data_IF_503635189790
#
_entry.id   IF_503635189790
#
_cell.length_a   1.000
_cell.length_b   1.000
_cell.length_c   1.000
_cell.angle_alpha   90.00
_cell.angle_beta   90.00
_cell.angle_gamma   90.00
#
_symmetry.space_group_name_H-M   'P 1'
#
loop_
_entity.id
_entity.type
_entity.pdbx_description
1 polymer ?
#
# COMPACT_ATOMS: atom_id res chain seq x y z
N UNK A 1 10.99 -54.01 46.82
CA UNK A 1 10.25 -52.96 46.26
C UNK A 1 9.99 -51.74 46.47
N UNK A 2 10.51 -51.15 45.51
CA UNK A 2 10.37 -49.76 45.25
C UNK A 2 9.68 -49.04 43.90
N UNK A 3 8.55 -48.56 44.19
CA UNK A 3 7.88 -47.91 43.21
C UNK A 3 8.90 -46.64 42.43
N UNK A 4 8.93 -46.49 41.66
CA UNK A 4 9.24 -45.18 40.66
C UNK A 4 7.96 -44.46 39.91
N UNK A 5 7.70 -43.25 40.89
CA UNK A 5 6.53 -42.68 39.69
C UNK A 5 7.44 -41.52 38.50
N UNK A 6 7.19 -42.20 37.21
CA UNK A 6 7.26 -40.75 36.34
C UNK A 6 6.40 -39.82 36.27
N UNK A 7 6.49 -38.63 36.48
CA UNK A 7 5.50 -37.50 35.93
C UNK A 7 5.75 -37.33 34.85
N UNK A 8 5.30 -37.56 33.95
CA UNK A 8 4.96 -36.99 32.59
C UNK A 8 4.23 -35.29 32.54
N UNK A 9 5.62 -34.70 32.20
CA UNK A 9 4.51 -33.01 32.43
C UNK A 9 4.55 -32.53 30.28
N UNK A 10 3.31 -32.98 30.21
CA UNK A 10 3.06 -32.30 28.98
C UNK A 10 3.37 -31.12 28.77
N UNK A 11 4.32 -30.54 27.91
CA UNK A 11 4.39 -29.48 27.58
C UNK A 11 3.42 -28.68 26.51
N UNK A 12 2.82 -27.48 27.07
CA UNK A 12 1.60 -27.37 25.31
C UNK A 12 2.49 -26.25 25.39
N UNK A 13 2.46 -26.33 23.58
CA UNK A 13 3.10 -25.12 22.95
C UNK A 13 1.68 -24.76 22.56
N UNK A 14 1.53 -23.89 22.94
CA UNK A 14 0.62 -22.66 22.68
C UNK A 14 0.71 -21.98 21.46
N UNK A 15 0.82 -22.46 19.94
CA UNK A 15 1.01 -21.62 19.00
C UNK A 15 -0.04 -20.32 18.71
N UNK A 16 0.12 -19.38 18.82
CA UNK A 16 -1.00 -18.21 18.78
C UNK A 16 -0.35 -17.58 17.14
N UNK A 17 -1.09 -18.69 16.28
CA UNK A 17 -1.29 -17.95 15.00
C UNK A 17 -2.09 -16.41 15.12
N UNK A 18 -1.47 -15.56 15.02
CA UNK A 18 -2.24 -14.33 14.67
C UNK A 18 -2.78 -14.27 13.32
N UNK A 19 -4.10 -14.18 13.61
CA UNK A 19 -5.39 -14.42 12.94
C UNK A 19 -4.77 -12.79 11.73
N UNK A 20 -4.10 -12.88 11.02
CA UNK A 20 -4.29 -12.02 9.61
C UNK A 20 -5.70 -11.89 8.84
N UNK A 21 -6.66 -10.91 9.05
CA UNK A 21 -7.54 -10.65 8.57
C UNK A 21 -7.66 -10.77 7.18
N UNK A 22 -8.46 -11.49 6.45
CA UNK A 22 -8.61 -11.61 5.06
C UNK A 22 -8.43 -10.09 4.67
N UNK A 23 -7.77 -10.24 3.11
CA UNK A 23 -7.69 -8.77 2.75
C UNK A 23 -9.27 -7.93 2.46
N UNK A 24 -9.70 -6.57 2.15
CA UNK A 24 -10.83 -6.86 2.30
C UNK A 24 -11.51 -6.46 0.70
N UNK A 25 -12.63 -6.87 0.33
CA UNK A 25 -13.32 -7.33 -0.92
C UNK A 25 -12.43 -6.31 -2.48
N UNK A 26 -12.81 -4.98 -1.76
CA UNK A 26 -13.02 -3.59 -2.34
C UNK A 26 -11.50 -3.34 -2.88
N UNK A 27 -10.32 -4.02 -2.11
CA UNK A 27 -8.77 -4.00 -1.97
C UNK A 27 -8.63 -4.94 -3.18
N UNK A 28 -9.30 -6.00 -2.97
CA UNK A 28 -9.03 -7.10 -3.44
C UNK A 28 -9.25 -6.90 -5.36
N UNK A 29 -10.29 -6.51 -5.36
CA UNK A 29 -11.04 -5.79 -6.73
C UNK A 29 -9.72 -4.74 -7.52
N UNK A 30 -9.15 -3.44 -6.75
CA UNK A 30 -8.94 -2.55 -7.12
C UNK A 30 -7.47 -3.24 -7.52
N UNK A 31 -6.93 -4.29 -6.40
CA UNK A 31 -5.47 -4.87 -7.58
C UNK A 31 -5.94 -5.78 -8.53
N UNK A 32 -6.93 -6.38 -8.89
CA UNK A 32 -7.28 -7.20 -10.26
C UNK A 32 -7.56 -5.96 -11.75
N UNK A 33 -7.88 -4.73 -10.99
CA UNK A 33 -7.89 -3.70 -11.66
C UNK A 33 -6.44 -3.11 -12.32
N UNK A 34 -5.18 -3.33 -11.28
CA UNK A 34 -3.83 -2.58 -11.47
C UNK A 34 -3.36 -3.71 -12.55
N UNK A 35 -3.43 -5.01 -12.35
CA UNK A 35 -3.28 -6.04 -13.40
C UNK A 35 -3.55 -6.13 -14.67
N UNK A 36 -4.65 -5.94 -14.68
CA UNK A 36 -5.30 -5.48 -15.92
C UNK A 36 -4.86 -4.40 -16.78
N UNK A 37 -4.28 -3.41 -16.37
CA UNK A 37 -4.20 -1.43 -16.85
C UNK A 37 -2.32 -1.57 -16.42
N UNK A 38 -1.45 -2.40 -15.94
CA UNK A 38 0.08 -2.29 -15.94
C UNK A 38 0.76 -2.72 -17.21
N UNK A 39 1.13 -1.23 -17.11
CA UNK A 39 2.25 -1.04 -18.51
C UNK A 39 1.17 -0.20 -19.53
N UNK A 40 0.31 0.25 -19.15
CA UNK A 40 -0.90 1.04 -19.93
C UNK A 40 -0.92 2.11 -19.39
N UNK A 41 -1.21 3.07 -20.37
CA UNK A 41 -1.63 4.55 -19.85
C UNK A 41 -2.87 4.46 -19.72
N UNK A 42 -3.19 5.07 -18.16
CA UNK A 42 -4.96 4.88 -17.88
C UNK A 42 -4.70 6.85 -18.20
N UNK A 43 -6.46 6.84 -18.69
CA UNK A 43 -6.77 8.20 -18.99
C UNK A 43 -5.33 9.17 -19.58
N UNK A 44 -5.94 10.40 -19.01
CA UNK A 44 -4.65 10.96 -19.19
C UNK A 44 -3.41 10.89 -19.40
N UNK A 45 -3.19 9.49 -17.97
CA UNK A 45 -1.62 9.71 -17.46
C UNK A 45 -0.79 10.10 -16.28
N UNK A 46 -1.94 10.71 -15.44
CA UNK A 46 -1.85 11.53 -14.21
C UNK A 46 -1.71 10.53 -13.01
N UNK A 47 -0.88 10.66 -11.92
CA UNK A 47 -1.17 9.96 -10.84
C UNK A 47 -2.08 9.25 -10.50
N UNK A 48 -3.03 10.21 -10.11
CA UNK A 48 -3.98 10.14 -9.45
C UNK A 48 -5.33 9.58 -10.31
N UNK A 49 -5.39 9.74 -11.59
CA UNK A 49 -6.09 8.89 -12.91
C UNK A 49 -6.09 7.51 -12.67
N UNK A 50 -5.09 6.37 -12.17
CA UNK A 50 -4.90 5.29 -11.59
C UNK A 50 -5.81 5.29 -10.46
N UNK A 51 -5.42 5.81 -9.45
CA UNK A 51 -6.28 5.97 -8.10
C UNK A 51 -8.14 5.60 -8.52
N UNK A 52 -8.52 6.98 -9.55
CA UNK A 52 -9.84 7.46 -9.06
C UNK A 52 -10.63 5.97 -10.45
N UNK A 53 -9.54 5.50 -11.17
CA UNK A 53 -9.97 4.74 -12.04
C UNK A 53 -10.15 3.18 -11.49
N UNK A 54 -9.22 3.08 -10.87
CA UNK A 54 -9.60 1.77 -9.81
C UNK A 54 -10.60 1.94 -8.73
N UNK A 55 -11.08 2.57 -8.01
CA UNK A 55 -11.94 3.64 -7.21
C UNK A 55 -13.15 3.04 -8.08
N UNK A 56 -13.30 3.82 -9.12
CA UNK A 56 -14.46 3.31 -10.14
C UNK A 56 -14.87 1.96 -10.72
N UNK A 57 -13.84 1.29 -10.86
CA UNK A 57 -13.61 -0.33 -11.23
C UNK A 57 -13.96 -0.84 -9.98
N UNK A 58 -14.03 -0.86 -8.83
CA UNK A 58 -13.71 -1.50 -7.70
C UNK A 58 -15.61 -1.13 -7.27
N UNK A 59 -16.42 -0.25 -7.23
CA UNK A 59 -17.27 0.32 -7.20
C UNK A 59 -16.88 1.05 -5.61
N UNK A 60 -15.93 1.82 -5.24
CA UNK A 60 -15.14 2.40 -4.20
C UNK A 60 -15.41 4.07 -4.26
N UNK A 61 -16.04 4.59 -3.44
CA UNK A 61 -16.01 6.00 -2.76
C UNK A 61 -15.01 6.97 -2.99
N UNK A 62 -15.44 7.79 -3.89
CA UNK A 62 -14.49 9.13 -4.10
C UNK A 62 -15.45 10.39 -4.43
N UNK A 63 -15.03 11.45 -3.90
CA UNK A 63 -15.73 12.41 -3.51
C UNK A 63 -15.57 13.63 -4.41
N UNK A 64 -16.11 13.38 -5.39
CA UNK A 64 -15.53 14.81 -6.61
C UNK A 64 -16.32 15.88 -6.29
N UNK A 65 -16.85 16.41 -5.02
CA UNK A 65 -17.17 17.79 -4.97
C UNK A 65 -16.51 19.29 -5.06
N UNK A 66 -15.24 18.56 -4.92
CA UNK A 66 -13.87 20.11 -5.05
C UNK A 66 -12.73 19.05 -5.33
N UNK A 67 -11.68 19.96 -5.43
CA UNK A 67 -10.28 19.45 -5.99
C UNK A 67 -9.48 19.27 -4.87
N UNK A 68 -9.31 19.84 -3.35
CA UNK A 68 -9.07 19.27 -2.24
C UNK A 68 -9.56 17.65 -1.84
N UNK A 69 -10.83 17.37 -2.25
CA UNK A 69 -11.41 15.91 -1.83
C UNK A 69 -11.19 14.76 -2.83
N UNK A 70 -10.36 15.09 -3.98
CA UNK A 70 -10.15 14.53 -4.91
C UNK A 70 -9.02 13.53 -4.65
N UNK A 71 -8.30 14.08 -3.78
CA UNK A 71 -6.86 13.37 -2.80
C UNK A 71 -7.82 12.19 -1.92
N UNK A 72 -8.81 12.35 -1.25
CA UNK A 72 -9.06 11.57 0.06
C UNK A 72 -9.85 10.11 -0.46
N UNK A 73 -9.17 8.75 -0.42
CA UNK A 73 -9.30 8.34 -1.36
C UNK A 73 -10.22 6.83 -0.43
N UNK A 74 -10.32 7.08 0.88
CA UNK A 74 -11.46 6.36 1.86
C UNK A 74 -10.94 6.77 3.11
N UNK A 75 -11.10 5.86 4.32
CA UNK A 75 -10.60 5.80 5.87
C UNK A 75 -9.09 6.06 5.80
N UNK A 76 -8.47 7.29 6.32
CA UNK A 76 -7.20 7.00 6.68
C UNK A 76 -6.85 5.87 7.72
N UNK A 77 -5.99 5.50 7.24
CA UNK A 77 -4.76 4.33 8.41
C UNK A 77 -3.70 4.97 8.35
N UNK A 78 -2.45 4.22 9.63
CA UNK A 78 -1.83 4.41 9.99
C UNK A 78 -0.84 3.56 9.61
N UNK A 79 -0.05 3.47 8.71
CA UNK A 79 0.59 2.01 8.02
C UNK A 79 1.65 1.41 9.30
N UNK A 80 1.99 2.57 10.41
CA UNK A 80 2.48 1.76 11.75
C UNK A 80 2.25 1.09 13.07
N UNK A 81 0.39 1.54 12.71
CA UNK A 81 -0.13 0.67 13.97
C UNK A 81 -1.32 0.15 13.10
N UNK A 82 -1.66 0.19 11.92
CA UNK A 82 -2.83 -0.64 10.97
C UNK A 82 -2.41 -1.24 9.96
N UNK A 83 -2.92 -2.62 10.08
CA UNK A 83 -2.64 -3.62 8.87
C UNK A 83 -3.14 -3.16 7.57
N UNK A 84 -1.65 -3.16 6.82
CA UNK A 84 -1.74 -2.22 4.91
C UNK A 84 -2.15 -3.77 4.04
N UNK A 85 -2.90 -3.23 3.47
CA UNK A 85 -3.44 -4.04 2.36
C UNK A 85 -2.77 -3.91 1.19
N UNK A 86 -2.68 -5.02 0.36
CA UNK A 86 -2.38 -4.96 -0.94
C UNK A 86 -4.45 -3.99 -1.72
N UNK A 87 -3.83 -2.69 -2.37
CA UNK A 87 -5.36 -2.07 -2.99
C UNK A 87 -5.69 -1.19 -1.91
N UNK A 88 -4.61 -0.84 -0.71
CA UNK A 88 -4.64 0.61 -0.03
C UNK A 88 -4.17 1.67 -1.29
N UNK A 89 -4.45 2.65 -0.61
CA UNK A 89 -4.10 3.93 -1.58
C UNK A 89 -2.68 4.90 -1.01
N UNK A 90 -2.12 5.22 -1.27
CA UNK A 90 -1.39 6.33 -0.26
C UNK A 90 -0.90 7.29 -1.75
N UNK A 91 -1.48 8.65 -0.56
CA UNK A 91 -1.08 10.28 -1.21
C UNK A 91 -0.17 10.86 -0.17
N UNK A 92 0.89 11.31 -1.12
CA UNK A 92 2.16 11.67 -0.90
C UNK A 92 2.48 13.59 -1.12
N UNK A 93 2.85 14.10 -0.45
CA UNK A 93 3.07 15.37 -0.19
C UNK A 93 4.22 16.16 0.32
N UNK A 94 5.16 16.64 -0.67
CA UNK A 94 6.30 16.73 -0.39
C UNK A 94 7.17 16.18 0.35
N UNK A 95 7.43 14.77 -0.58
CA UNK A 95 8.58 13.83 0.28
C UNK A 95 9.29 14.18 -0.64
N UNK A 96 11.14 13.21 0.39
CA UNK A 96 12.02 12.95 -0.12
C UNK A 96 12.62 11.75 0.46
N UNK A 97 12.95 10.91 -0.54
CA UNK A 97 13.83 9.61 -0.17
C UNK A 97 15.03 9.74 -0.16
N UNK A 98 15.37 9.14 0.59
CA UNK A 98 17.20 9.10 0.46
C UNK A 98 17.24 7.34 1.36
N UNK A 99 18.14 6.80 -0.28
CA UNK A 99 18.36 5.52 0.05
C UNK A 99 20.16 4.76 -0.66
N UNK A 100 20.59 3.98 0.15
CA UNK A 100 21.90 3.86 -0.39
C UNK A 100 21.97 2.84 -1.36
N UNK A 101 22.79 3.03 -3.00
CA UNK A 101 22.50 1.81 -3.45
C UNK A 101 24.14 1.81 -3.49
N UNK A 102 25.22 0.29 -2.87
CA UNK A 102 26.13 0.60 -3.02
C UNK A 102 27.06 1.32 -2.44
N UNK A 103 27.62 2.79 -2.82
CA UNK A 103 28.36 3.06 -2.59
C UNK A 103 27.74 4.70 -3.15
N UNK A 104 26.64 5.01 -3.32
CA UNK A 104 26.07 6.38 -4.02
C UNK A 104 24.33 6.47 -2.78
N UNK A 105 24.49 7.44 -2.65
CA UNK A 105 23.23 8.08 -1.90
C UNK A 105 22.29 8.51 -2.95
N UNK A 106 21.30 8.00 -2.96
CA UNK A 106 20.24 8.33 -4.13
C UNK A 106 19.00 9.25 -3.19
N UNK A 107 18.77 10.66 -4.30
CA UNK A 107 17.85 10.94 -3.27
C UNK A 107 16.33 11.13 -4.64
N UNK A 108 15.83 11.29 -4.36
CA UNK A 108 13.97 11.06 -4.86
C UNK A 108 12.88 12.30 -3.76
N UNK A 109 12.45 13.33 -5.19
CA UNK A 109 11.76 14.37 -4.57
C UNK A 109 10.23 13.78 -5.06
N UNK A 110 9.05 13.81 -4.61
CA UNK A 110 7.59 13.63 -4.78
C UNK A 110 7.05 14.86 -4.29
N UNK A 111 6.56 15.98 -5.16
CA UNK A 111 5.73 16.95 -4.85
C UNK A 111 4.43 17.37 -4.44
N UNK A 112 3.86 16.46 -5.09
CA UNK A 112 2.53 15.71 -5.09
C UNK A 112 2.44 14.27 -5.61
N UNK A 113 1.99 13.28 -5.01
CA UNK A 113 1.87 11.58 -6.04
C UNK A 113 0.89 10.97 -5.56
N UNK A 114 0.27 10.25 -5.85
CA UNK A 114 -0.18 8.88 -5.58
C UNK A 114 0.34 7.72 -6.24
N UNK A 115 -0.39 6.74 -5.32
CA UNK A 115 0.27 5.46 -5.62
C UNK A 115 -0.85 4.58 -4.82
N UNK A 116 -0.72 3.26 -5.26
CA UNK A 116 -1.43 2.15 -4.72
C UNK A 116 -0.59 1.33 -4.08
N UNK A 117 -0.64 0.54 -3.37
CA UNK A 117 0.09 -0.38 -2.91
C UNK A 117 -0.75 -1.91 -3.22
N UNK A 118 0.44 -2.39 -4.22
CA UNK A 118 0.46 -3.76 -5.04
C UNK A 118 0.71 -4.89 -4.20
N UNK A 119 1.96 -4.61 -3.82
CA UNK A 119 2.03 -5.89 -2.90
C UNK A 119 2.63 -5.15 -1.27
N UNK A 120 2.52 -6.22 -0.45
CA UNK A 120 3.07 -5.58 0.77
C UNK A 120 4.15 -7.37 1.54
N UNK A 121 5.21 -6.39 1.73
CA UNK A 121 6.48 -7.04 2.07
C UNK A 121 6.79 -7.23 3.50
N UNK A 122 6.26 -6.25 4.35
CA UNK A 122 6.46 -6.36 5.46
C UNK A 122 7.25 -5.44 6.03
N UNK A 123 7.68 -4.71 6.99
CA UNK A 123 8.50 -3.56 8.08
C UNK A 123 8.57 -2.23 7.05
N UNK A 124 7.63 -1.91 6.62
CA UNK A 124 7.36 -0.62 5.81
C UNK A 124 7.47 -0.77 4.41
N UNK A 125 7.51 -1.58 3.70
CA UNK A 125 8.28 -2.17 2.37
C UNK A 125 7.25 -2.70 1.69
N UNK A 126 7.06 -1.89 0.53
CA UNK A 126 5.77 -2.48 -0.42
C UNK A 126 6.39 -2.16 -1.83
N UNK A 127 5.79 -2.65 -2.43
CA UNK A 127 5.38 -2.75 -4.01
C UNK A 127 3.94 -1.61 -3.90
N UNK A 128 4.72 -0.66 -5.09
CA UNK A 128 3.54 0.10 -5.21
C UNK A 128 2.94 0.68 -6.74
N UNK A 129 1.69 0.32 -7.17
CA UNK A 129 1.52 0.93 -8.40
C UNK A 129 1.69 2.18 -8.48
N UNK A 130 1.95 3.01 -9.60
CA UNK A 130 1.76 4.68 -9.86
C UNK A 130 1.90 4.80 -11.23
N UNK A 131 1.44 5.97 -11.96
CA UNK A 131 1.79 6.12 -13.42
C UNK A 131 2.66 7.85 -13.24
N UNK A 132 2.94 8.08 -14.08
CA UNK A 132 3.50 9.83 -13.73
C UNK A 132 4.96 9.76 -13.21
N UNK A 133 5.77 8.99 -13.52
CA UNK A 133 7.29 8.55 -13.17
C UNK A 133 8.00 8.93 -14.36
N UNK A 134 9.22 9.22 -13.58
CA UNK A 134 10.67 9.17 -14.14
C UNK A 134 10.67 7.51 -15.09
N UNK A 135 10.35 7.20 -14.63
CA UNK A 135 11.26 5.57 -14.58
C UNK A 135 9.28 5.07 -15.83
N UNK A 136 8.63 5.23 -14.91
CA UNK A 136 7.60 4.57 -16.20
C UNK A 136 6.80 5.92 -17.22
N UNK A 137 7.37 6.57 -16.72
CA UNK A 137 6.34 7.83 -17.86
C UNK A 137 4.63 7.77 -17.25
N UNK A 138 3.98 8.01 -18.58
CA UNK A 138 2.53 8.03 -18.15
C UNK A 138 1.93 6.44 -18.37
N UNK A 139 2.50 5.60 -18.37
CA UNK A 139 2.17 4.19 -17.80
C UNK A 139 2.28 3.82 -16.63
N UNK A 140 1.15 3.12 -16.18
CA UNK A 140 1.29 1.78 -14.81
C UNK A 140 2.72 1.39 -14.58
N UNK A 141 3.38 1.57 -14.26
CA UNK A 141 4.44 0.81 -13.79
C UNK A 141 4.45 0.31 -11.94
N UNK A 142 5.21 -0.48 -11.38
CA UNK A 142 5.57 -0.95 -10.16
C UNK A 142 6.99 -0.73 -10.24
N UNK A 143 6.84 0.16 -8.52
CA UNK A 143 8.05 0.08 -8.16
C UNK A 143 8.24 -0.04 -6.51
N UNK A 144 9.41 -0.35 -6.00
CA UNK A 144 9.37 -0.44 -4.34
C UNK A 144 9.14 1.22 -3.64
N UNK A 145 8.70 0.96 -2.59
CA UNK A 145 8.71 1.87 -1.84
C UNK A 145 9.21 1.32 0.14
N UNK A 146 9.94 2.07 0.27
CA UNK A 146 10.18 1.87 1.58
C UNK A 146 10.07 2.78 2.46
N UNK A 147 9.10 3.00 3.27
CA UNK A 147 8.77 4.08 4.35
C UNK A 147 10.02 4.63 5.15
N UNK A 148 11.50 3.55 5.88
CA UNK A 148 11.84 3.83 6.09
C UNK A 148 12.93 4.61 5.07
N UNK A 149 12.62 4.86 3.98
CA UNK A 149 13.99 5.74 3.42
C UNK A 149 13.16 7.94 3.31
N UNK A 150 11.93 7.53 3.97
CA UNK A 150 11.36 8.93 3.62
C UNK A 150 11.85 9.87 4.89
N UNK A 151 12.61 10.46 4.39
CA UNK A 151 13.23 11.57 5.39
C UNK A 151 12.46 12.89 5.83
N UNK A 152 11.63 13.25 4.93
CA UNK A 152 10.62 14.58 5.09
C UNK A 152 9.53 14.45 4.18
N UNK A 153 8.31 15.35 4.40
CA UNK A 153 7.04 15.35 3.79
C UNK A 153 5.74 14.36 4.66
N UNK A 154 5.00 14.41 3.85
CA UNK A 154 4.03 13.70 4.64
C UNK A 154 3.14 12.18 3.53
N UNK A 155 3.19 11.53 4.14
CA UNK A 155 2.16 10.33 3.25
C UNK A 155 0.84 10.35 4.41
N UNK A 156 -0.42 9.70 3.34
CA UNK A 156 -1.49 9.68 4.07
C UNK A 156 -1.76 7.99 3.28
N UNK A 157 -2.05 7.03 3.82
CA UNK A 157 -2.91 5.51 3.15
C UNK A 157 -4.34 5.74 3.59
N UNK A 158 -4.85 5.40 2.40
CA UNK A 158 -6.81 5.58 2.73
C UNK A 158 -6.39 3.77 2.40
N UNK A 159 -7.57 3.54 3.36
CA UNK A 159 -8.58 2.23 2.61
C UNK A 159 -9.68 2.62 2.01
N UNK A 160 -9.65 2.29 1.06
CA UNK A 160 -10.87 2.04 0.03
C UNK A 160 -11.97 1.93 0.46
N UNK A 161 -13.25 2.27 0.55
CA UNK A 161 -14.95 2.13 0.85
C UNK A 161 -15.97 1.97 0.06
N UNK A 162 -16.60 1.57 0.15
CA UNK A 162 -17.84 0.80 -1.17
C UNK A 162 -18.31 2.42 -1.30
N UNK A 163 -18.88 2.43 -2.59
CA UNK A 163 -19.44 4.06 -2.72
C UNK A 163 -21.05 3.44 -1.91
N UNK A 164 -21.74 3.69 -1.79
CA UNK A 164 -23.24 3.76 -0.90
C UNK A 164 -24.11 3.18 -1.71
#
# INVERSE_FOLDING_TARGET
MRLFAYFLTALFIITTTAFKGSTPQINQKIVEYIDQVKGKKVDRGECWDLAAGALAYAGGYLDRSNARKLYIFGEKINPKKDQVYPGDIIQFENITLEYEEGNTIYTETMSHHTAIVYEVHGDGLFSIAHQNTSEFGKKVGISDLNLNHIQKGKYIFYRPIPDK
#
